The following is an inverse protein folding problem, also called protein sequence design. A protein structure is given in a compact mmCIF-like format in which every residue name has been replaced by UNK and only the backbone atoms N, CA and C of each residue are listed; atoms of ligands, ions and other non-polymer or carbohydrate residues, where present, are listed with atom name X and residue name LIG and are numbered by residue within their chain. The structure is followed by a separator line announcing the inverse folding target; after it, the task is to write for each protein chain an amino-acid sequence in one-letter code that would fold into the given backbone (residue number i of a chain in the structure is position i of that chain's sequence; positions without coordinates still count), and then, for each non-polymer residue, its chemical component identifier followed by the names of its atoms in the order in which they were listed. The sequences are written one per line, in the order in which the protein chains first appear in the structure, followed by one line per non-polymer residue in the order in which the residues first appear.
data_IF_131534224940
#
_entry.id   IF_131534224940
#
_cell.length_a   1.000
_cell.length_b   1.000
_cell.length_c   1.000
_cell.angle_alpha   90.00
_cell.angle_beta   90.00
_cell.angle_gamma   90.00
#
_symmetry.space_group_name_H-M   'P 1'
#
loop_
_entity.id
_entity.type
_entity.pdbx_description
1 polymer ?
#
# COMPACT_ATOMS: atom_id res chain seq x y z
N UNK A 1 -9.76 -9.72 -16.63
CA UNK A 1 -10.02 -8.57 -15.71
C UNK A 1 -9.32 -7.32 -16.21
N UNK A 2 -9.92 -6.35 -16.75
CA UNK A 2 -9.39 -5.43 -16.65
C UNK A 2 -8.64 -4.42 -15.55
N UNK A 3 -7.21 -4.09 -15.35
CA UNK A 3 -7.03 -3.61 -13.88
C UNK A 3 -7.49 -2.03 -14.28
N UNK A 4 -7.85 -1.22 -13.19
CA UNK A 4 -8.29 0.20 -12.93
C UNK A 4 -7.18 0.59 -13.02
N UNK A 5 -6.99 1.81 -13.89
CA UNK A 5 -6.15 2.77 -13.30
C UNK A 5 -5.60 3.14 -11.53
N UNK A 6 -6.98 2.81 -11.02
CA UNK A 6 -7.04 3.24 -9.31
C UNK A 6 -5.93 2.13 -8.59
N UNK A 7 -6.24 1.25 -9.20
CA UNK A 7 -5.36 -0.18 -8.65
C UNK A 7 -3.97 -0.31 -9.16
N UNK A 8 -4.01 0.60 -10.05
CA UNK A 8 -2.66 0.45 -10.65
C UNK A 8 -1.56 1.48 -9.59
N UNK A 9 -2.48 2.40 -9.12
CA UNK A 9 -1.55 3.38 -8.75
C UNK A 9 -1.41 3.24 -6.74
N UNK A 10 -2.74 2.33 -6.59
CA UNK A 10 -2.67 2.30 -5.69
C UNK A 10 -1.57 0.51 -5.23
N UNK A 11 -1.81 0.08 -6.21
CA UNK A 11 -0.80 -1.21 -5.81
C UNK A 11 1.26 -0.34 -6.07
N UNK A 12 1.74 0.35 -6.98
CA UNK A 12 2.68 1.34 -7.26
C UNK A 12 2.93 1.90 -5.98
N UNK A 13 1.79 2.46 -5.29
CA UNK A 13 1.86 3.12 -3.74
C UNK A 13 2.39 1.99 -2.75
N UNK A 14 1.59 0.59 -2.23
CA UNK A 14 2.09 -0.45 -1.69
C UNK A 14 3.80 -1.14 -2.19
N UNK A 15 3.68 -1.30 -3.27
CA UNK A 15 5.39 -1.51 -3.88
C UNK A 15 6.38 -0.63 -3.30
N UNK A 16 6.25 0.87 -3.68
CA UNK A 16 7.30 1.84 -3.08
C UNK A 16 7.42 1.61 -1.79
N UNK A 17 6.43 1.88 -1.10
CA UNK A 17 6.10 2.20 0.74
C UNK A 17 6.95 0.41 1.45
N UNK A 18 6.75 -0.57 0.39
CA UNK A 18 7.33 -1.62 0.85
C UNK A 18 8.76 -1.92 0.67
N UNK A 19 8.93 -1.36 -0.79
CA UNK A 19 10.38 -1.35 -0.77
C UNK A 19 11.12 -0.16 -0.16
N UNK A 20 11.04 0.96 0.19
CA UNK A 20 11.12 2.33 1.41
C UNK A 20 11.48 1.26 2.57
N UNK A 21 10.84 0.09 2.89
CA UNK A 21 10.73 -0.02 4.80
C UNK A 21 12.08 -1.37 4.63
N UNK A 22 12.09 -2.03 3.14
CA UNK A 22 13.09 -2.92 3.53
C UNK A 22 14.73 -2.61 2.81
N UNK A 23 14.57 -1.46 2.73
CA UNK A 23 15.89 -0.96 2.10
C UNK A 23 17.13 -1.39 2.95
N UNK A 24 18.52 -1.68 2.52
CA UNK A 24 19.53 -2.34 3.19
C UNK A 24 20.66 -1.00 3.88
N UNK A 25 20.33 -0.90 4.89
CA UNK A 25 21.51 -0.01 5.52
C UNK A 25 20.69 1.20 5.91
N UNK A 26 19.39 1.03 5.66
CA UNK A 26 18.21 2.87 6.03
C UNK A 26 17.43 2.01 7.01
N UNK A 27 17.58 1.95 8.12
CA UNK A 27 18.37 3.42 9.15
C UNK A 27 19.94 2.82 8.88
N UNK A 28 21.05 3.05 9.62
CA UNK A 28 22.17 2.90 9.83
C UNK A 28 21.99 1.70 10.90
N UNK A 29 22.87 0.61 10.89
CA UNK A 29 22.68 -0.30 11.99
C UNK A 29 23.05 0.28 13.27
N UNK A 30 22.52 -0.29 14.20
CA UNK A 30 22.99 0.30 15.73
C UNK A 30 22.32 1.38 16.37
N UNK A 31 21.34 2.23 15.05
CA UNK A 31 20.97 3.42 15.30
C UNK A 31 18.92 2.99 16.08
N UNK A 32 19.19 2.58 17.01
CA UNK A 32 17.42 2.23 17.59
C UNK A 32 16.43 3.33 17.05
N UNK A 33 17.35 4.82 16.91
CA UNK A 33 15.70 5.85 17.12
C UNK A 33 15.75 6.28 15.56
N UNK A 34 16.56 6.07 14.93
CA UNK A 34 16.65 5.83 13.63
C UNK A 34 15.73 4.92 12.75
N UNK A 35 15.63 3.72 13.26
CA UNK A 35 14.65 2.33 12.84
C UNK A 35 13.72 2.43 13.72
N UNK A 36 13.23 3.28 14.87
CA UNK A 36 12.03 3.69 15.37
C UNK A 36 10.69 4.27 13.95
N UNK A 37 11.54 5.65 13.55
CA UNK A 37 11.67 6.55 12.74
C UNK A 37 11.08 6.44 11.41
N UNK A 38 11.89 5.34 10.96
CA UNK A 38 11.92 4.61 9.90
C UNK A 38 10.48 4.02 9.61
N UNK A 39 10.59 2.93 10.61
CA UNK A 39 9.37 1.61 10.60
C UNK A 39 7.63 2.59 10.65
N UNK A 40 7.69 4.42 11.54
CA UNK A 40 6.83 4.43 11.84
C UNK A 40 6.68 5.86 10.35
N UNK A 41 7.82 5.87 9.75
CA UNK A 41 7.32 6.76 8.06
C UNK A 41 7.05 5.74 7.03
N UNK A 42 7.59 4.59 7.01
CA UNK A 42 7.34 3.26 6.14
C UNK A 42 6.29 2.51 6.03
N UNK A 43 5.72 2.02 7.45
CA UNK A 43 4.78 0.61 7.91
C UNK A 43 3.60 1.21 8.13
N UNK A 44 3.57 2.94 8.79
CA UNK A 44 2.39 2.98 9.44
C UNK A 44 1.48 3.45 7.54
N UNK A 45 2.21 4.47 6.61
CA UNK A 45 1.58 4.56 5.01
C UNK A 45 1.34 3.34 4.58
N UNK A 46 2.31 2.61 4.47
CA UNK A 46 2.30 1.12 4.22
C UNK A 46 0.51 0.75 4.34
N UNK A 47 0.43 0.31 6.02
CA UNK A 47 -0.73 -0.19 6.27
C UNK A 47 -1.94 0.77 5.84
N UNK A 48 -1.58 2.03 5.99
CA UNK A 48 -3.43 2.64 5.51
C UNK A 48 -3.29 2.37 3.86
N UNK A 49 -2.31 2.43 3.33
CA UNK A 49 -2.67 2.27 1.96
C UNK A 49 -3.21 0.98 1.29
N UNK A 50 -2.88 -0.38 2.30
CA UNK A 50 -3.56 -1.36 2.14
C UNK A 50 -4.73 -1.30 2.84
N UNK A 51 -5.32 -1.58 3.59
CA UNK A 51 -6.60 -1.04 4.12
C UNK A 51 -7.75 -0.38 3.53
N UNK A 52 -7.04 1.10 2.75
CA UNK A 52 -7.74 1.67 1.96
C UNK A 52 -7.70 1.52 0.73
N UNK A 53 -6.67 1.07 0.12
CA UNK A 53 -6.65 0.57 -1.15
C UNK A 53 -7.92 -0.78 -1.38
N UNK A 54 -7.58 -1.74 -0.42
CA UNK A 54 -8.78 -3.12 -0.38
C UNK A 54 -9.69 -2.65 -0.55
N UNK A 55 -10.10 -1.78 0.76
CA UNK A 55 -11.37 -1.92 0.87
C UNK A 55 -12.13 -0.36 -0.98
N UNK A 56 -11.20 0.23 -1.09
CA UNK A 56 -11.86 1.17 -2.69
C UNK A 56 -11.47 0.09 -3.46
N UNK A 57 -10.76 -1.14 -3.86
CA UNK A 57 -10.70 -2.17 -5.10
C UNK A 57 -12.48 -2.81 -4.39
N UNK A 58 -12.54 -3.51 -3.52
CA UNK A 58 -13.37 -4.34 -3.07
C UNK A 58 -14.67 -3.68 -3.73
N UNK A 59 -14.89 -2.30 -3.30
CA UNK A 59 -15.90 -1.80 -3.45
C UNK A 59 -16.10 -1.38 -5.22
N UNK A 60 -15.25 -1.25 -5.88
CA UNK A 60 -14.96 -0.72 -7.48
C UNK A 60 -15.67 -2.50 -7.63
N UNK A 61 -15.33 -3.64 -7.43
CA UNK A 61 -15.43 -4.89 -8.36
C UNK A 61 -16.87 -5.12 -7.89
N UNK A 62 -17.26 -5.08 -6.62
CA UNK A 62 -18.86 -5.31 -5.79
C UNK A 62 -19.70 -4.22 -6.72
N UNK A 63 -19.31 -3.20 -7.34
CA UNK A 63 -20.49 -2.27 -8.20
C UNK A 63 -20.24 -2.53 -9.49
N UNK A 64 -18.91 -3.63 -9.54
CA UNK A 64 -19.01 -3.75 -11.21
C UNK A 64 -20.17 -5.10 -11.42
N UNK A 65 -20.19 -5.80 -10.23
CA UNK A 65 -20.93 -7.22 -9.93
C UNK A 65 -22.24 -6.98 -10.22
N UNK A 66 -22.69 -6.15 -9.66
CA UNK A 66 -24.41 -5.79 -9.27
C UNK A 66 -24.72 -5.06 -10.49
N UNK A 67 -23.75 -4.35 -11.47
CA UNK A 67 -24.22 -4.06 -13.21
C UNK A 67 -24.37 -4.90 -13.78
N UNK A 68 -23.63 -5.92 -13.95
CA UNK A 68 -23.54 -7.11 -14.96
C UNK A 68 -25.29 -7.78 -14.57
N UNK A 69 -25.91 -8.03 -13.35
CA UNK A 69 -26.87 -8.49 -13.04
C UNK A 69 -27.96 -8.44 -13.33
N UNK A 70 -28.25 -6.33 -13.57
CA UNK A 70 -29.48 -5.66 -14.00
C UNK A 70 -29.70 -5.22 -15.32
#
# INVERSE_FOLDING_TARGET
MKITKTEKHWLFAVVLFFALYNLPFVPGYGDARGALIHAALTLIPLWICIYVGLRRVFRIYRIRDNRKEG
#
